data_IF_185459557956
#
_entry.id   IF_185459557956
#
_cell.length_a   1.000
_cell.length_b   1.000
_cell.length_c   1.000
_cell.angle_alpha   90.00
_cell.angle_beta   90.00
_cell.angle_gamma   90.00
#
_symmetry.space_group_name_H-M   'P 1'
#
loop_
_entity.id
_entity.type
_entity.pdbx_description
1 polymer ?
#
# COMPACT_ATOMS: atom_id res chain seq x y z
N UNK A 1 8.65 9.71 -12.89
CA UNK A 1 7.84 9.53 -11.07
C UNK A 1 6.84 8.98 -11.28
N UNK A 2 6.50 8.29 -10.34
CA UNK A 2 4.78 7.91 -10.36
C UNK A 2 4.16 8.38 -8.91
N UNK A 3 2.79 8.77 -9.15
CA UNK A 3 2.01 9.08 -7.48
C UNK A 3 1.50 8.02 -7.15
N UNK A 4 1.81 7.56 -5.87
CA UNK A 4 1.45 6.23 -5.23
C UNK A 4 0.25 7.14 -3.56
N UNK A 5 -0.23 6.17 -3.06
CA UNK A 5 -1.25 6.08 -1.72
C UNK A 5 -0.92 5.14 -1.28
N UNK A 6 -1.02 5.12 -0.57
CA UNK A 6 -1.20 3.88 1.02
C UNK A 6 -2.28 4.18 1.89
N UNK A 7 -2.85 3.35 1.63
CA UNK A 7 -4.80 3.34 2.59
C UNK A 7 -4.49 2.08 3.52
N UNK A 8 -4.47 2.50 4.96
CA UNK A 8 -4.55 1.70 6.26
C UNK A 8 -5.52 1.35 6.19
N UNK A 9 -5.73 -0.40 6.46
CA UNK A 9 -7.03 -0.67 6.60
C UNK A 9 -7.28 -0.58 8.08
N UNK A 10 -8.36 -0.21 8.47
CA UNK A 10 -9.25 -0.14 10.20
C UNK A 10 -9.54 -0.83 10.38
N UNK A 11 -9.63 -1.52 11.67
CA UNK A 11 -9.74 -2.89 12.44
C UNK A 11 -11.75 -2.72 11.87
N UNK A 12 -12.24 -1.72 11.63
CA UNK A 12 -13.53 -1.98 10.81
C UNK A 12 -13.76 -2.11 9.32
N UNK A 13 -12.31 -2.41 8.91
CA UNK A 13 -12.39 -2.48 7.06
C UNK A 13 -12.13 -1.55 6.78
N UNK A 14 -12.33 -0.48 7.00
CA UNK A 14 -12.50 1.01 6.46
C UNK A 14 -10.83 1.47 5.91
N UNK A 15 -11.01 1.90 4.67
CA UNK A 15 -9.46 2.82 4.41
C UNK A 15 -9.35 3.83 4.66
N UNK A 16 -8.31 4.32 5.45
CA UNK A 16 -7.94 5.64 6.27
C UNK A 16 -6.37 5.82 5.14
N UNK A 17 -6.43 7.29 4.61
CA UNK A 17 -5.44 7.36 3.55
C UNK A 17 -4.19 7.60 4.71
N UNK A 18 -2.96 6.80 4.59
CA UNK A 18 -2.17 6.94 5.41
C UNK A 18 -0.70 8.08 4.86
N UNK A 19 -0.50 7.77 3.80
CA UNK A 19 0.74 8.64 3.36
C UNK A 19 0.45 8.71 1.64
N UNK A 20 0.77 9.97 1.15
CA UNK A 20 0.82 9.87 -0.35
C UNK A 20 2.36 10.26 -0.62
N UNK A 21 2.86 9.64 -1.54
CA UNK A 21 4.46 9.96 -1.76
C UNK A 21 4.52 9.60 -3.37
N UNK A 22 5.50 9.66 -4.09
CA UNK A 22 6.41 9.69 -5.31
C UNK A 22 7.46 8.50 -5.33
N UNK A 23 7.43 7.73 -6.24
CA UNK A 23 8.40 6.48 -6.44
C UNK A 23 8.68 6.34 -8.53
N UNK A 24 9.96 5.96 -8.20
CA UNK A 24 10.30 5.65 -9.79
C UNK A 24 9.12 4.48 -10.65
N UNK A 25 8.99 3.52 -10.02
CA UNK A 25 7.99 2.21 -10.24
C UNK A 25 7.54 1.42 -8.87
N UNK A 26 6.78 0.77 -9.36
CA UNK A 26 5.61 0.05 -8.50
C UNK A 26 6.31 -1.19 -7.26
N UNK A 27 7.64 -1.72 -7.45
CA UNK A 27 8.40 -2.42 -7.02
C UNK A 27 9.03 -1.26 -5.88
N UNK A 28 9.63 0.13 -5.75
CA UNK A 28 10.25 0.70 -4.81
C UNK A 28 9.05 1.03 -4.52
N UNK A 29 7.76 1.38 -4.69
CA UNK A 29 6.65 1.36 -3.98
C UNK A 29 5.78 0.49 -2.91
N UNK A 30 6.33 -0.68 -3.63
CA UNK A 30 5.95 -2.14 -2.94
C UNK A 30 6.99 -1.84 -1.32
N UNK A 31 8.32 -1.86 -1.97
CA UNK A 31 9.37 -1.68 -0.87
C UNK A 31 8.84 -0.65 0.24
N UNK A 32 8.51 0.47 0.30
CA UNK A 32 8.24 1.44 1.06
C UNK A 32 6.88 1.12 1.67
N UNK A 33 5.70 0.44 1.26
CA UNK A 33 4.65 -0.09 1.71
C UNK A 33 5.17 -0.90 2.66
N UNK A 34 5.78 -2.20 2.19
CA UNK A 34 6.21 -2.69 3.75
C UNK A 34 7.17 -2.23 4.73
N UNK A 35 7.54 -1.69 4.76
CA UNK A 35 8.67 -0.68 5.68
C UNK A 35 7.29 -0.36 6.85
N UNK A 36 6.56 0.21 6.15
CA UNK A 36 4.95 0.99 6.80
C UNK A 36 4.16 0.07 7.14
N UNK A 37 4.19 -0.94 6.79
CA UNK A 37 2.69 -2.17 7.10
C UNK A 37 3.74 -3.02 8.71
N UNK A 38 4.85 -2.91 8.47
CA UNK A 38 5.25 -3.62 9.91
C UNK A 38 4.68 -3.49 11.08
N UNK A 39 3.67 -2.29 11.68
CA UNK A 39 2.83 -1.88 12.63
C UNK A 39 1.35 -2.80 12.92
N UNK A 40 1.71 -3.90 12.40
CA UNK A 40 0.47 -5.50 12.28
C UNK A 40 -0.95 -4.29 12.08
N UNK A 41 -0.88 -3.57 10.82
CA UNK A 41 -1.75 -2.88 10.49
C UNK A 41 -2.22 -3.28 8.24
N UNK A 42 -3.01 -4.31 7.72
CA UNK A 42 -2.62 -4.21 6.72
C UNK A 42 -2.86 -2.41 6.15
N UNK A 43 -2.51 -3.13 4.31
CA UNK A 43 -2.74 -1.81 3.68
C UNK A 43 -2.87 -2.20 2.62
N UNK A 44 -3.28 -0.86 1.88
CA UNK A 44 -3.34 -1.36 0.15
C UNK A 44 -2.53 -0.13 -0.21
N UNK A 45 -1.65 -0.41 -1.45
CA UNK A 45 -0.71 0.35 -2.38
C UNK A 45 -1.58 0.69 -4.01
N UNK A 46 -1.83 2.08 -4.12
CA UNK A 46 -2.60 2.53 -5.13
C UNK A 46 -1.66 3.58 -6.24
N UNK A 47 -1.92 3.47 -7.49
CA UNK A 47 -0.87 3.82 -8.54
C UNK A 47 -2.22 4.90 -8.86
N UNK A 48 -2.56 5.94 -9.03
CA UNK A 48 -3.60 6.75 -9.66
C UNK A 48 -4.78 6.10 -8.91
N UNK A 49 -5.64 5.57 -9.85
CA UNK A 49 -7.05 4.69 -9.89
C UNK A 49 -6.68 3.44 -10.00
N UNK A 50 -5.69 2.68 -10.05
CA UNK A 50 -4.93 1.22 -9.70
C UNK A 50 -4.75 0.87 -9.08
N UNK A 51 -5.35 -0.28 -8.13
CA UNK A 51 -4.31 -0.88 -7.18
C UNK A 51 -3.38 -1.72 -7.39
N UNK A 52 -1.79 -1.41 -7.16
CA UNK A 52 -1.01 -2.08 -7.16
C UNK A 52 -0.88 -3.33 -6.07
N UNK A 53 -1.23 -3.52 -5.31
CA UNK A 53 -0.99 -4.62 -4.24
C UNK A 53 -1.95 -4.11 -2.86
N UNK A 54 -1.80 -5.25 -1.99
CA UNK A 54 -1.89 -5.45 -0.24
C UNK A 54 -1.14 -6.19 0.03
N UNK A 55 -0.96 -5.31 1.50
CA UNK A 55 0.15 -5.77 2.47
C UNK A 55 -1.11 -6.35 3.48
N UNK A 56 -1.14 -7.54 4.27
CA UNK A 56 -1.54 -7.93 5.18
C UNK A 56 -1.26 -7.53 6.49
N UNK A 57 -1.83 -7.58 7.83
CA UNK A 57 -1.03 -7.36 8.80
C UNK A 57 0.10 -7.97 9.41
N UNK A 58 0.17 -9.26 8.37
CA UNK A 58 1.35 -10.16 9.15
C UNK A 58 2.80 -9.57 7.99
N UNK A 59 2.67 -8.10 7.04
CA UNK A 59 3.39 -8.02 6.20
C UNK A 59 3.58 -8.88 4.55
N UNK A 60 2.70 -9.42 4.28
CA UNK A 60 2.67 -10.32 3.24
C UNK A 60 2.03 -9.57 2.35
N UNK A 61 2.68 -9.24 1.35
CA UNK A 61 2.65 -8.39 0.06
C UNK A 61 1.57 -9.48 -0.89
N UNK A 62 0.40 -9.30 -1.69
CA UNK A 62 -0.11 -9.67 -2.72
C UNK A 62 -0.48 -8.28 -4.03
N UNK A 63 -0.20 -8.56 -5.04
CA UNK A 63 -0.29 -8.00 -6.15
C UNK A 63 -2.09 -7.58 -6.35
N UNK A 64 -2.41 -6.46 -6.76
CA UNK A 64 -3.40 -6.26 -7.40
C UNK A 64 -3.16 -7.18 -8.56
N UNK A 65 -4.99 -7.33 -8.92
CA UNK A 65 -5.65 -7.79 -9.89
C UNK A 65 -5.73 -6.25 -10.99
N UNK A 66 -5.03 -6.90 -12.76
CA UNK A 66 -4.82 -5.53 -13.37
C UNK A 66 -6.26 -5.49 -13.47
#
# INVERSE_FOLDING_TARGET
MKSYRIYIVGADGRLQLGQAFEAADDVAAVARTLELAVRGQGAELWEGGRIVGRVSAAGAFAAGAD
#
